data_IF_059152020576
#
_entry.id   IF_059152020576
#
_cell.length_a   1.000
_cell.length_b   1.000
_cell.length_c   1.000
_cell.angle_alpha   90.00
_cell.angle_beta   90.00
_cell.angle_gamma   90.00
#
_symmetry.space_group_name_H-M   'P 1'
#
loop_
_entity.id
_entity.type
_entity.pdbx_description
1 polymer ?
#
# COMPACT_ATOMS: atom_id res chain seq x y z
N UNK A 1 -2.36 5.54 23.65
CA UNK A 1 -1.05 5.23 22.89
C UNK A 1 -0.21 5.72 23.19
N UNK A 2 1.15 4.86 22.89
CA UNK A 2 2.20 5.05 23.39
C UNK A 2 2.80 5.85 21.99
N UNK A 3 4.11 6.45 21.81
CA UNK A 3 4.42 7.15 21.02
C UNK A 3 6.00 6.27 20.47
N UNK A 4 6.07 5.45 21.27
CA UNK A 4 6.95 4.34 21.09
C UNK A 4 6.08 3.21 19.93
N UNK A 5 4.88 2.72 20.55
CA UNK A 5 4.09 1.91 19.88
C UNK A 5 3.32 2.31 18.20
N UNK A 6 3.29 3.69 18.07
CA UNK A 6 3.14 4.30 16.85
C UNK A 6 4.37 4.14 15.95
N UNK A 7 5.95 4.75 16.28
CA UNK A 7 6.82 4.41 15.40
C UNK A 7 6.86 3.15 15.03
N UNK A 8 7.13 1.70 16.05
CA UNK A 8 7.21 0.93 15.90
C UNK A 8 5.54 -0.10 14.33
N UNK A 9 5.05 0.24 14.49
CA UNK A 9 3.85 -0.01 13.72
C UNK A 9 4.37 0.54 12.31
N UNK A 10 4.82 2.13 12.20
CA UNK A 10 5.12 3.11 10.82
C UNK A 10 6.34 1.92 10.11
N UNK A 11 7.48 1.63 11.16
CA UNK A 11 8.42 0.80 10.43
C UNK A 11 8.49 -0.62 10.22
N UNK A 12 7.30 -1.29 10.93
CA UNK A 12 7.24 -2.61 10.24
C UNK A 12 6.44 -2.88 9.23
N UNK A 13 4.97 -1.55 8.49
CA UNK A 13 4.84 -1.74 7.59
C UNK A 13 5.52 -1.51 6.89
N UNK A 14 7.01 -0.21 6.70
CA UNK A 14 7.91 0.04 5.78
C UNK A 14 8.57 -1.38 5.97
N UNK A 15 9.30 -2.38 6.86
CA UNK A 15 9.99 -3.16 6.41
C UNK A 15 9.25 -4.32 5.96
N UNK A 16 7.90 -4.54 5.93
CA UNK A 16 6.93 -4.90 5.25
C UNK A 16 6.97 -4.61 3.65
N UNK A 17 6.58 -3.62 3.11
CA UNK A 17 6.50 -3.43 1.91
C UNK A 17 7.98 -3.02 1.16
N UNK A 18 8.91 -2.67 2.27
CA UNK A 18 10.70 -2.96 1.75
C UNK A 18 11.30 -4.24 1.27
N UNK A 19 10.53 -5.30 2.11
CA UNK A 19 10.74 -7.20 1.38
C UNK A 19 10.14 -7.36 0.67
N UNK A 20 9.11 -7.87 0.94
CA UNK A 20 8.39 -8.28 0.22
C UNK A 20 7.74 -7.34 -1.58
N UNK A 21 7.96 -6.33 -1.45
CA UNK A 21 7.22 -5.39 -2.50
C UNK A 21 8.07 -4.41 -3.17
N UNK A 22 9.11 -4.28 -2.45
CA UNK A 22 9.99 -3.24 -3.09
C UNK A 22 11.21 -4.06 -3.94
N UNK A 23 10.55 -4.68 -5.20
CA UNK A 23 11.25 -5.32 -6.04
C UNK A 23 12.87 -5.51 -6.01
N UNK A 24 13.51 -6.69 -6.03
CA UNK A 24 14.60 -7.11 -6.57
C UNK A 24 14.36 -8.64 -6.97
N UNK A 25 12.81 -8.59 -7.93
CA UNK A 25 12.66 -10.04 -8.13
C UNK A 25 13.51 -10.45 -9.56
N UNK A 26 14.05 -9.51 -10.30
CA UNK A 26 14.75 -10.26 -11.54
C UNK A 26 15.91 -9.23 -11.60
N UNK A 27 17.17 -9.63 -11.90
CA UNK A 27 18.19 -8.91 -12.13
C UNK A 27 18.20 -7.74 -13.50
N UNK A 28 17.06 -7.23 -14.13
CA UNK A 28 16.44 -6.33 -15.35
C UNK A 28 15.56 -5.29 -14.18
N UNK A 29 15.01 -5.28 -12.94
CA UNK A 29 14.23 -4.60 -12.46
C UNK A 29 14.87 -3.45 -11.50
N UNK A 30 15.55 -1.91 -11.81
CA UNK A 30 15.95 -1.21 -11.49
C UNK A 30 16.51 -0.82 -10.15
N UNK A 31 17.13 -0.35 -9.22
CA UNK A 31 17.25 0.15 -7.59
C UNK A 31 16.68 0.21 -7.10
N UNK A 32 16.40 -0.88 -5.94
CA UNK A 32 15.53 -0.67 -4.60
C UNK A 32 15.14 1.11 -4.30
N UNK A 33 13.80 1.32 -4.11
CA UNK A 33 13.71 2.80 -3.63
C UNK A 33 13.93 2.67 -1.76
N UNK A 34 14.17 3.98 -1.86
CA UNK A 34 14.04 4.31 -0.24
C UNK A 34 11.86 4.35 -0.17
N UNK A 35 11.69 3.14 1.36
CA UNK A 35 10.05 3.56 1.13
C UNK A 35 10.35 4.90 2.07
N UNK A 36 9.21 5.63 1.97
CA UNK A 36 9.32 6.34 2.39
C UNK A 36 7.23 6.42 2.34
N UNK A 37 6.65 7.55 3.52
CA UNK A 37 5.26 7.39 3.32
C UNK A 37 4.63 8.27 2.04
N UNK A 38 5.48 9.05 1.19
CA UNK A 38 4.56 9.53 0.00
C UNK A 38 4.54 8.58 -0.94
N UNK A 39 5.61 7.40 -0.98
CA UNK A 39 5.17 6.55 -2.00
C UNK A 39 4.03 6.20 -2.06
N UNK A 40 3.58 5.78 -3.65
CA UNK A 40 2.61 5.17 -4.34
C UNK A 40 2.55 3.85 -4.62
N UNK A 41 1.76 3.22 -4.07
CA UNK A 41 2.11 1.71 -4.52
C UNK A 41 1.96 1.52 -5.88
N UNK A 42 0.92 2.43 -6.42
CA UNK A 42 0.70 1.97 -7.98
C UNK A 42 2.25 2.86 -9.02
N UNK A 43 2.23 3.96 -8.46
CA UNK A 43 3.02 4.99 -9.32
C UNK A 43 4.57 4.83 -9.16
N UNK A 44 5.04 4.72 -7.86
CA UNK A 44 6.49 4.34 -7.59
C UNK A 44 6.95 3.30 -7.64
N UNK A 45 6.21 2.37 -6.69
CA UNK A 45 6.56 1.10 -6.83
C UNK A 45 6.00 -0.24 -8.19
N UNK A 46 4.92 0.28 -8.69
CA UNK A 46 4.91 -0.24 -10.00
C UNK A 46 4.18 -1.83 -9.81
N UNK A 47 3.57 -1.85 -8.76
CA UNK A 47 2.86 -2.89 -8.20
C UNK A 47 1.44 -3.05 -9.43
N UNK A 48 1.18 -4.11 -10.13
CA UNK A 48 -0.20 -4.22 -10.89
C UNK A 48 -0.70 -4.96 -9.48
N UNK A 49 -2.69 -4.66 -10.82
CA UNK A 49 -3.43 -4.95 -9.87
C UNK A 49 -3.08 -5.85 -8.90
N UNK A 50 -2.95 -6.97 -9.00
CA UNK A 50 -2.96 -8.13 -8.09
C UNK A 50 -2.35 -8.38 -7.30
N UNK A 51 -0.89 -8.15 -7.58
CA UNK A 51 0.05 -7.60 -6.23
C UNK A 51 -0.02 -6.99 -5.11
N UNK A 52 -0.90 -5.44 -6.16
CA UNK A 52 -1.60 -4.48 -5.24
C UNK A 52 -2.48 -5.02 -4.21
N UNK A 53 -3.40 -5.87 -4.81
CA UNK A 53 -4.57 -6.65 -4.15
C UNK A 53 -4.10 -6.95 -2.88
N UNK A 54 -2.85 -8.61 -3.05
CA UNK A 54 -2.25 -9.19 -2.67
C UNK A 54 -2.12 -8.69 -0.77
N UNK A 55 -0.97 -7.27 -1.71
CA UNK A 55 -0.12 -6.98 -0.31
C UNK A 55 -1.28 -5.66 0.43
N UNK A 56 -2.55 -5.67 -0.07
CA UNK A 56 -3.43 -4.97 0.91
C UNK A 56 -4.42 -5.85 1.48
N UNK A 57 -4.90 -7.22 1.11
CA UNK A 57 -5.14 -8.22 2.27
C UNK A 57 -4.89 -8.38 2.89
N UNK A 58 -2.73 -8.98 2.54
CA UNK A 58 -2.18 -8.95 3.51
C UNK A 58 -2.51 -8.06 5.14
N UNK A 59 -2.06 -6.79 4.43
CA UNK A 59 -1.75 -5.68 5.34
C UNK A 59 -3.16 -5.71 6.18
N UNK A 60 -4.53 -5.48 5.69
CA UNK A 60 -5.81 -5.83 6.60
C UNK A 60 -5.60 -6.72 7.73
N UNK A 61 -5.04 -8.18 7.31
CA UNK A 61 -4.86 -8.98 7.98
C UNK A 61 -4.00 -8.81 9.35
N UNK A 62 -2.91 -8.24 8.76
CA UNK A 62 -1.62 -8.57 9.34
C UNK A 62 -2.05 -7.20 11.13
N UNK A 63 -2.03 -6.43 10.61
CA UNK A 63 -2.15 -5.02 11.55
C UNK A 63 -3.75 -5.28 12.07
N UNK A 64 -4.47 -6.10 11.80
CA UNK A 64 -6.34 -6.34 12.12
C UNK A 64 -6.61 -4.41 11.81
N UNK A 65 -6.63 -4.08 10.40
CA UNK A 65 -7.48 -2.74 10.49
C UNK A 65 -8.92 -3.39 9.37
N UNK A 66 -9.51 -2.98 10.01
CA UNK A 66 -11.19 -2.76 9.16
C UNK A 66 -11.08 -2.15 8.21
N UNK A 67 -11.29 -3.07 7.30
CA UNK A 67 -11.43 -2.57 6.03
C UNK A 67 -12.81 -1.82 4.85
N UNK A 68 -13.51 -1.98 6.43
CA UNK A 68 -15.45 -1.55 6.22
C UNK A 68 -15.30 -0.25 5.26
N UNK A 69 -15.77 0.02 4.30
CA UNK A 69 -15.78 0.82 2.95
C UNK A 69 -14.39 0.97 2.35
N UNK A 70 -13.68 0.29 2.62
CA UNK A 70 -12.15 0.25 1.02
C UNK A 70 -13.33 -0.53 0.04
N UNK A 71 -12.39 0.29 -1.03
CA UNK A 71 -12.40 -0.11 -2.02
C UNK A 71 -11.63 -0.48 -3.35
N UNK A 72 -10.68 -1.56 -3.55
CA UNK A 72 -9.39 -0.88 -4.62
C UNK A 72 -9.54 -0.23 -6.09
N UNK A 73 -10.92 -0.66 -6.25
CA UNK A 73 -11.48 0.23 -7.59
C UNK A 73 -11.40 1.76 -7.24
N UNK A 74 -11.67 2.55 -6.02
CA UNK A 74 -11.45 3.70 -5.81
C UNK A 74 -9.77 4.27 -5.63
N UNK A 75 -8.89 3.50 -5.92
CA UNK A 75 -7.66 3.68 -6.44
C UNK A 75 -6.43 2.89 -7.63
N UNK A 76 -7.18 1.92 -7.74
CA UNK A 76 -6.26 1.12 -8.69
C UNK A 76 -7.25 0.78 -10.06
N UNK A 77 -6.91 0.28 -10.93
CA UNK A 77 -7.79 -0.55 -12.18
C UNK A 77 -6.88 -1.71 -12.37
N UNK A 78 -7.85 -2.86 -12.36
CA UNK A 78 -7.59 -3.52 -13.56
C UNK A 78 -7.01 -3.41 -14.59
N UNK A 79 -5.92 -3.89 -15.28
CA UNK A 79 -5.49 -3.84 -16.83
C UNK A 79 -5.19 -3.97 -17.47
N UNK A 80 -7.02 -4.05 -17.66
CA UNK A 80 -7.47 -4.77 -19.25
C UNK A 80 -7.44 -3.76 -20.02
N UNK A 81 -7.43 -4.17 -21.18
CA UNK A 81 -7.37 -3.33 -22.99
C UNK A 81 -8.78 -2.63 -22.74
N UNK A 82 -8.45 -1.26 -22.69
CA UNK A 82 -9.87 -0.19 -22.64
C UNK A 82 -10.34 0.02 -21.26
N UNK A 83 -9.91 -0.13 -20.34
CA UNK A 83 -10.26 0.10 -18.86
C UNK A 83 -9.55 1.61 -18.47
N UNK A 84 -10.79 2.67 -18.11
CA UNK A 84 -10.56 3.90 -17.67
C UNK A 84 -10.46 4.02 -16.23
N UNK A 85 -8.81 4.64 -16.06
CA UNK A 85 -8.61 4.97 -14.55
C UNK A 85 -9.30 5.37 -13.65
N UNK A 86 -9.26 5.26 -12.71
CA UNK A 86 -10.49 5.80 -12.02
C UNK A 86 -10.94 7.49 -11.58
N UNK A 87 -11.56 8.04 -11.58
CA UNK A 87 -11.33 9.39 -11.72
C UNK A 87 -12.13 9.64 -9.74
N UNK A 88 -11.38 11.08 -8.92
CA UNK A 88 -10.16 11.13 -9.35
C UNK A 88 -9.23 10.26 -8.55
N UNK A 89 -7.86 10.33 -9.45
CA UNK A 89 -6.66 9.31 -8.56
C UNK A 89 -6.42 9.23 -7.62
N UNK A 90 -7.23 8.78 -6.69
CA UNK A 90 -6.60 9.43 -4.94
C UNK A 90 -5.38 8.51 -5.04
N UNK A 91 -4.32 8.58 -4.64
CA UNK A 91 -2.98 8.19 -4.10
C UNK A 91 -3.42 6.85 -3.48
N UNK A 92 -2.76 6.03 -3.70
CA UNK A 92 -2.49 4.98 -2.61
C UNK A 92 -1.19 4.67 -1.83
N UNK A 93 -0.93 5.61 -0.93
CA UNK A 93 0.35 5.54 -0.52
C UNK A 93 0.63 4.73 1.51
N UNK A 94 1.95 4.55 0.95
CA UNK A 94 2.61 3.82 2.48
C UNK A 94 2.12 4.80 3.76
N UNK A 95 1.59 6.30 3.36
CA UNK A 95 0.99 6.59 4.95
C UNK A 95 -0.24 6.29 5.12
N UNK A 96 -1.13 6.02 4.01
CA UNK A 96 -2.50 6.06 4.26
C UNK A 96 -2.57 4.58 5.20
N UNK A 97 -1.73 3.68 4.57
CA UNK A 97 -1.30 2.32 5.26
C UNK A 97 -0.75 2.57 6.58
N UNK A 98 0.14 3.30 7.13
CA UNK A 98 0.53 3.89 8.66
C UNK A 98 -0.59 4.42 9.39
N UNK A 99 -1.30 4.94 8.99
CA UNK A 99 -2.55 6.03 9.22
C UNK A 99 -3.46 5.26 10.01
N UNK A 100 -3.90 4.59 8.39
CA UNK A 100 -4.93 3.41 9.15
C UNK A 100 -4.87 2.55 10.31
N UNK A 101 -3.82 1.75 9.96
CA UNK A 101 -2.98 0.58 11.04
C UNK A 101 -2.87 1.45 12.48
N UNK A 102 -2.72 2.66 13.03
CA UNK A 102 -2.62 3.51 13.86
C UNK A 102 -4.58 3.62 14.39
N UNK A 103 -5.03 3.76 13.32
CA UNK A 103 -6.94 4.00 13.81
C UNK A 103 -7.40 2.84 14.34
N UNK A 104 -6.71 1.42 13.55
CA UNK A 104 -7.57 0.46 13.61
C UNK A 104 -8.35 0.21 12.50
N UNK A 105 -8.60 1.46 11.67
CA UNK A 105 -9.21 1.15 10.56
C UNK A 105 -9.47 2.03 9.32
N UNK A 106 -10.10 1.45 8.22
CA UNK A 106 -9.62 2.36 7.22
C UNK A 106 -10.05 3.55 6.99
N UNK A 107 -9.32 4.91 6.76
CA UNK A 107 -9.66 5.83 6.76
C UNK A 107 -10.01 6.91 5.39
N UNK A 108 -9.92 6.39 4.00
CA UNK A 108 -9.58 6.95 3.13
C UNK A 108 -10.89 6.34 2.38
N UNK A 109 -12.21 6.36 2.57
CA UNK A 109 -12.86 5.92 1.96
C UNK A 109 -13.40 6.84 0.65
#
# INVERSE_FOLDING_TARGET
MDVLLMRDIKKEIIDFIDQEYNTKKYFLCGPKRTITLDISIKDDLKLVFEDSEELLQEYFKRWNVDSEGFDILNYLNPEYFGSKEPDPRKPLTVGMLVESAKAGRWLYS
#
